data_IF_034565271489
#
_entry.id   IF_034565271489
#
_cell.length_a   1.000
_cell.length_b   1.000
_cell.length_c   1.000
_cell.angle_alpha   90.00
_cell.angle_beta   90.00
_cell.angle_gamma   90.00
#
_symmetry.space_group_name_H-M   'P 1'
#
loop_
_entity.id
_entity.type
_entity.pdbx_description
1 polymer ?
#
# COMPACT_ATOMS: atom_id res chain seq x y z
N UNK A 1 -41.02 -6.72 -3.81
CA UNK A 1 -39.83 -6.97 -3.24
C UNK A 1 -38.37 -7.21 -4.23
N UNK A 2 -38.84 -7.35 -4.94
CA UNK A 2 -37.23 -7.84 -6.21
C UNK A 2 -36.55 -6.87 -6.28
N UNK A 3 -37.15 -5.70 -6.44
CA UNK A 3 -36.41 -4.46 -7.15
C UNK A 3 -35.58 -4.05 -5.70
N UNK A 4 -35.97 -4.13 -5.46
CA UNK A 4 -35.36 -3.69 -3.61
C UNK A 4 -34.43 -4.64 -3.25
N UNK A 5 -34.57 -6.20 -3.47
CA UNK A 5 -33.24 -7.22 -3.30
C UNK A 5 -32.37 -6.79 -4.18
N UNK A 6 -32.75 -6.40 -5.70
CA UNK A 6 -31.59 -5.88 -6.80
C UNK A 6 -31.02 -4.82 -6.66
N UNK A 7 -31.40 -3.58 -6.16
CA UNK A 7 -30.60 -2.60 -5.83
C UNK A 7 -29.97 -2.82 -4.66
N UNK A 8 -29.54 -3.25 -3.94
CA UNK A 8 -29.53 -3.46 -2.44
C UNK A 8 -28.38 -4.14 -3.04
N UNK A 9 -28.43 -5.31 -3.71
CA UNK A 9 -27.23 -6.46 -4.73
C UNK A 9 -26.63 -5.38 -5.10
N UNK A 10 -26.85 -5.01 -6.22
CA UNK A 10 -25.97 -3.68 -7.04
C UNK A 10 -25.30 -2.73 -6.02
N UNK A 11 -25.71 -2.57 -5.02
CA UNK A 11 -24.97 -1.37 -3.64
C UNK A 11 -24.04 -2.39 -3.89
N UNK A 12 -24.12 -3.52 -3.10
CA UNK A 12 -23.24 -4.44 -2.83
C UNK A 12 -21.84 -4.33 -2.99
N UNK A 13 -22.19 -5.08 -4.78
CA UNK A 13 -21.42 -5.51 -5.74
C UNK A 13 -20.22 -4.42 -6.62
N UNK A 14 -20.60 -2.82 -6.10
CA UNK A 14 -20.10 -1.81 -6.55
C UNK A 14 -19.14 -1.33 -5.07
N UNK A 15 -19.34 -1.49 -4.16
CA UNK A 15 -18.41 -1.05 -2.99
C UNK A 15 -17.28 -1.95 -3.16
N UNK A 16 -16.30 -2.86 -3.47
CA UNK A 16 -15.05 -4.14 -3.76
C UNK A 16 -14.70 -2.83 -4.86
N UNK A 17 -15.09 -2.72 -5.73
CA UNK A 17 -14.61 -2.05 -7.05
C UNK A 17 -14.07 -0.64 -6.92
N UNK A 18 -15.02 0.32 -5.99
CA UNK A 18 -14.55 1.77 -5.31
C UNK A 18 -13.19 1.26 -4.49
N UNK A 19 -13.83 0.63 -3.59
CA UNK A 19 -11.92 0.61 -2.75
C UNK A 19 -10.79 -0.22 -3.61
N UNK A 20 -10.88 -0.91 -4.87
CA UNK A 20 -9.27 -1.09 -5.26
C UNK A 20 -9.22 -0.32 -5.75
N UNK A 21 -9.59 0.84 -6.23
CA UNK A 21 -9.12 2.23 -6.53
C UNK A 21 -8.18 3.07 -5.61
N UNK A 22 -8.04 2.37 -4.60
CA UNK A 22 -7.42 3.51 -3.33
C UNK A 22 -6.00 2.88 -3.11
N UNK A 23 -5.24 3.85 -3.54
CA UNK A 23 -3.49 3.18 -3.80
C UNK A 23 -3.20 3.33 -2.22
N UNK A 24 -1.99 2.69 -2.16
CA UNK A 24 -1.26 2.73 -0.62
C UNK A 24 -0.36 4.00 -0.43
N UNK A 25 -0.54 4.76 0.87
CA UNK A 25 0.32 6.01 0.80
C UNK A 25 1.64 5.94 0.73
N UNK A 26 2.29 4.89 0.34
CA UNK A 26 3.70 5.14 -0.29
C UNK A 26 4.21 4.76 -1.54
N UNK A 27 2.64 5.05 -2.62
CA UNK A 27 2.97 4.85 -3.96
C UNK A 27 3.68 6.50 -4.03
N UNK A 28 2.89 7.22 -3.72
CA UNK A 28 3.53 8.72 -3.86
C UNK A 28 5.00 9.19 -3.52
N UNK A 29 5.54 8.53 -3.05
CA UNK A 29 6.96 8.35 -2.19
C UNK A 29 7.98 8.65 -3.40
N UNK A 30 9.01 9.85 -3.28
CA UNK A 30 10.10 9.48 -4.96
C UNK A 30 10.91 8.49 -4.33
N UNK A 31 11.63 8.15 -5.39
CA UNK A 31 12.48 6.62 -5.88
C UNK A 31 13.61 7.28 -4.33
N UNK A 32 14.15 8.20 -4.67
CA UNK A 32 15.51 8.41 -3.79
C UNK A 32 15.25 8.11 -2.61
N UNK A 33 13.78 9.32 -2.03
CA UNK A 33 13.59 9.15 -0.63
C UNK A 33 13.10 7.56 -0.19
N UNK A 34 12.15 7.38 -0.81
CA UNK A 34 12.06 5.75 -0.66
C UNK A 34 13.36 4.83 -0.17
N UNK A 35 14.59 4.98 -0.85
CA UNK A 35 15.54 4.26 -1.25
C UNK A 35 16.53 4.38 0.35
N UNK A 36 16.44 5.87 0.27
CA UNK A 36 16.69 6.38 1.85
C UNK A 36 15.99 5.77 3.28
N UNK A 37 14.53 5.77 3.45
CA UNK A 37 14.00 5.08 4.09
C UNK A 37 14.12 3.74 4.14
N UNK A 38 14.29 2.77 3.28
CA UNK A 38 14.47 1.53 3.17
C UNK A 38 16.04 1.17 3.53
N UNK A 39 17.22 2.02 3.21
CA UNK A 39 18.34 1.66 4.26
C UNK A 39 18.70 2.10 5.61
N UNK A 40 17.67 3.43 5.93
CA UNK A 40 17.54 3.56 7.79
C UNK A 40 16.81 2.53 8.07
N UNK A 41 15.71 1.96 7.37
CA UNK A 41 15.42 0.49 8.53
C UNK A 41 15.89 -0.76 8.18
N UNK A 42 16.83 -1.10 6.87
CA UNK A 42 17.68 -1.61 7.65
C UNK A 42 19.19 -1.66 8.59
N UNK A 43 19.28 -0.26 8.21
CA UNK A 43 20.74 -0.16 9.32
C UNK A 43 20.35 0.57 10.73
N UNK A 44 18.92 0.50 11.19
CA UNK A 44 17.88 0.72 12.40
C UNK A 44 18.45 0.12 13.61
N UNK A 45 19.28 0.38 14.64
CA UNK A 45 20.03 -1.19 15.87
C UNK A 45 18.61 -1.05 16.68
N UNK A 46 17.62 0.07 16.56
CA UNK A 46 16.28 -0.10 17.26
C UNK A 46 15.19 0.77 16.90
N UNK A 47 13.81 -0.11 17.13
CA UNK A 47 12.94 0.38 16.29
C UNK A 47 11.63 0.67 17.34
N UNK A 48 10.79 1.40 17.61
CA UNK A 48 9.59 1.42 18.22
C UNK A 48 8.51 0.88 17.36
N UNK A 49 7.59 0.59 17.84
CA UNK A 49 6.39 -0.65 17.30
C UNK A 49 5.76 0.79 15.52
N UNK A 50 5.54 1.65 16.18
CA UNK A 50 5.35 2.29 15.25
C UNK A 50 6.38 2.36 13.77
N UNK A 51 7.49 2.38 14.12
CA UNK A 51 8.62 2.68 13.23
C UNK A 51 8.58 1.22 12.63
N UNK A 52 8.82 0.42 12.89
CA UNK A 52 8.65 -1.27 12.65
C UNK A 52 7.57 -1.10 11.45
N UNK A 53 6.14 -0.89 11.93
CA UNK A 53 5.08 -0.41 11.23
C UNK A 53 5.41 0.25 9.47
N UNK A 54 6.02 1.57 9.07
CA UNK A 54 6.28 1.95 9.03
C UNK A 54 7.69 1.29 7.90
N UNK A 55 8.88 0.92 8.33
CA UNK A 55 9.84 -0.01 7.71
C UNK A 55 9.28 -1.20 7.05
N UNK A 56 8.04 -1.83 7.56
CA UNK A 56 7.04 -2.82 6.68
C UNK A 56 6.44 -2.32 5.47
N UNK A 57 6.12 -1.00 5.67
CA UNK A 57 5.00 -0.27 4.55
C UNK A 57 6.70 -0.04 3.27
N UNK A 58 7.82 0.45 3.42
CA UNK A 58 8.50 1.03 3.19
C UNK A 58 9.19 -0.26 2.23
N UNK A 59 9.16 -1.25 2.99
CA UNK A 59 9.83 -2.74 2.27
C UNK A 59 8.46 -3.37 1.15
N UNK A 60 7.50 -3.55 1.90
CA UNK A 60 6.03 -3.59 0.42
C UNK A 60 5.93 -2.50 -0.27
N UNK A 61 6.44 -1.54 -0.35
CA UNK A 61 6.49 -0.43 -0.84
C UNK A 61 7.95 -0.89 -2.36
N UNK A 62 8.85 -0.81 -1.77
CA UNK A 62 9.94 -1.42 -3.01
C UNK A 62 9.64 -3.08 -3.47
N UNK A 63 9.07 -3.72 -2.31
CA UNK A 63 8.12 -4.69 -3.27
C UNK A 63 7.56 -4.97 -4.02
N UNK A 64 6.50 -4.28 -4.06
CA UNK A 64 5.47 -3.67 -5.40
C UNK A 64 6.28 -3.40 -7.02
N UNK A 65 7.46 -2.45 -6.41
CA UNK A 65 7.76 -1.65 -7.92
C UNK A 65 8.35 -2.73 -8.22
N UNK A 66 9.72 -3.53 -7.29
CA UNK A 66 10.34 -4.63 -7.70
C UNK A 66 9.64 -5.40 -9.19
N UNK A 67 7.97 -5.86 -8.25
CA UNK A 67 7.28 -6.37 -8.95
C UNK A 67 6.62 -5.79 -10.79
N UNK A 68 7.03 -4.67 -10.50
CA UNK A 68 6.71 -3.81 -11.84
C UNK A 68 7.75 -3.77 -12.66
N UNK A 69 9.12 -4.21 -12.24
CA UNK A 69 10.16 -4.09 -12.69
C UNK A 69 11.29 -2.78 -12.52
N UNK A 70 10.76 -2.33 -11.80
CA UNK A 70 11.39 -0.82 -11.00
C UNK A 70 11.94 -1.21 -9.65
N UNK A 71 13.53 -1.32 -9.78
CA UNK A 71 14.44 -1.74 -8.45
C UNK A 71 14.72 -0.24 -8.14
N UNK A 72 13.86 0.01 -7.01
CA UNK A 72 14.25 1.80 -6.21
C UNK A 72 15.11 1.22 -5.25
N UNK A 73 14.75 0.46 -4.17
CA UNK A 73 15.07 -0.37 -3.51
C UNK A 73 15.98 -1.31 -3.62
#
# INVERSE_FOLDING_TARGET
>A
MTEKIVKNAMLMLCLPVILAACSGAYESIEDRELRQRHYQCQHATSLSVAEIQICQNVLRECQRRARKGDYVC
#
